data_IF_093187253427
#
_entry.id   IF_093187253427
#
_cell.length_a   1.000
_cell.length_b   1.000
_cell.length_c   1.000
_cell.angle_alpha   90.00
_cell.angle_beta   90.00
_cell.angle_gamma   90.00
#
_symmetry.space_group_name_H-M   'P 1'
#
loop_
_entity.id
_entity.type
_entity.pdbx_description
1 polymer ?
#
# COMPACT_ATOMS: atom_id res chain seq x y z
N UNK A 1 -63.62 4.35 16.82
CA UNK A 1 -62.49 4.92 16.39
C UNK A 1 -61.10 5.63 16.96
N UNK A 2 -61.12 5.55 18.33
CA UNK A 2 -59.91 6.06 19.51
C UNK A 2 -58.64 5.21 19.05
N UNK A 3 -59.28 3.72 19.30
CA UNK A 3 -57.83 2.61 18.89
C UNK A 3 -56.58 3.20 17.75
N UNK A 4 -57.46 3.25 16.64
CA UNK A 4 -56.69 3.50 15.08
C UNK A 4 -56.00 4.20 15.61
N UNK A 5 -56.43 5.73 16.01
CA UNK A 5 -54.88 6.78 16.12
C UNK A 5 -53.62 6.50 17.16
N UNK A 6 -54.32 5.68 18.07
CA UNK A 6 -53.46 5.37 19.40
C UNK A 6 -52.02 4.34 19.18
N UNK A 7 -52.24 3.42 18.16
CA UNK A 7 -51.18 2.60 17.14
C UNK A 7 -50.47 3.03 16.25
N UNK A 8 -51.00 4.09 15.37
CA UNK A 8 -50.01 5.06 14.81
C UNK A 8 -49.31 5.73 15.07
N UNK A 9 -49.73 6.51 16.10
CA UNK A 9 -48.72 7.31 16.89
C UNK A 9 -47.47 6.78 17.63
N UNK A 10 -47.66 5.37 18.31
CA UNK A 10 -46.54 4.58 18.81
C UNK A 10 -46.10 4.52 17.85
N UNK A 11 -46.59 3.96 16.61
CA UNK A 11 -45.82 3.51 15.38
C UNK A 11 -44.86 4.56 14.94
N UNK A 12 -45.55 5.87 14.82
CA UNK A 12 -43.96 6.92 14.23
C UNK A 12 -43.42 7.14 15.28
N UNK A 13 -43.31 6.93 16.68
CA UNK A 13 -42.51 7.50 17.69
C UNK A 13 -41.73 6.22 17.49
N UNK A 14 -41.65 5.10 17.26
CA UNK A 14 -41.01 3.66 17.42
C UNK A 14 -39.67 4.36 16.24
N UNK A 15 -40.59 4.12 14.86
CA UNK A 15 -39.87 5.04 13.50
C UNK A 15 -38.66 6.02 13.50
N UNK A 16 -39.15 6.77 14.75
CA UNK A 16 -37.88 8.47 14.66
C UNK A 16 -37.06 8.22 15.77
N UNK A 17 -37.17 7.12 16.56
CA UNK A 17 -36.29 6.60 17.90
C UNK A 17 -35.26 5.77 16.88
N UNK A 18 -35.38 5.14 15.88
CA UNK A 18 -34.49 4.38 15.20
C UNK A 18 -33.53 4.70 14.09
N UNK A 19 -33.76 6.23 14.35
CA UNK A 19 -33.32 6.88 13.40
C UNK A 19 -32.07 7.78 14.12
N UNK A 20 -31.99 7.80 15.39
CA UNK A 20 -30.64 8.09 16.42
C UNK A 20 -29.48 7.02 16.37
N UNK A 21 -29.23 6.50 15.36
CA UNK A 21 -27.86 6.23 15.53
C UNK A 21 -26.65 6.92 16.07
N UNK A 22 -26.13 7.31 16.88
CA UNK A 22 -25.03 8.35 17.46
C UNK A 22 -24.37 7.93 16.37
N UNK A 23 -23.94 9.54 15.89
CA UNK A 23 -23.23 9.90 14.96
C UNK A 23 -21.64 9.42 15.85
N UNK A 24 -21.31 7.88 15.22
CA UNK A 24 -19.70 7.72 16.02
C UNK A 24 -18.69 8.85 15.86
N UNK A 25 -18.49 9.32 16.75
CA UNK A 25 -17.56 10.22 16.32
C UNK A 25 -15.88 10.08 15.32
N UNK A 26 -16.25 10.17 14.03
CA UNK A 26 -15.18 10.16 12.80
C UNK A 26 -14.07 10.47 13.50
N UNK A 27 -13.38 9.79 14.24
CA UNK A 27 -11.60 10.10 14.47
C UNK A 27 -11.24 11.08 13.65
N UNK A 28 -10.99 12.02 14.58
CA UNK A 28 -10.53 13.01 13.55
C UNK A 28 -8.76 12.99 13.27
N UNK A 29 -8.72 12.29 11.94
CA UNK A 29 -7.19 12.58 11.28
C UNK A 29 -6.85 12.67 11.65
N UNK A 30 -6.08 12.85 12.21
CA UNK A 30 -4.45 13.75 12.18
C UNK A 30 -3.57 13.74 11.49
N UNK A 31 -2.84 14.94 11.06
CA UNK A 31 -1.36 14.70 10.36
C UNK A 31 -0.22 13.94 10.96
N UNK A 32 0.32 13.19 10.51
CA UNK A 32 1.51 12.80 11.85
C UNK A 32 2.25 13.62 12.23
N UNK A 33 3.30 13.94 12.96
CA UNK A 33 4.12 14.61 13.63
C UNK A 33 5.00 13.93 14.22
N UNK A 34 5.72 14.53 14.38
CA UNK A 34 7.55 14.20 15.88
C UNK A 34 6.44 14.72 16.92
N UNK A 35 6.62 13.95 18.44
CA UNK A 35 6.49 14.20 19.51
C UNK A 35 7.89 15.22 20.07
N UNK A 36 9.05 14.95 19.80
CA UNK A 36 9.97 15.63 19.74
C UNK A 36 10.05 16.37 18.44
N UNK A 37 10.50 17.42 18.51
CA UNK A 37 10.92 18.00 17.08
C UNK A 37 12.64 18.04 16.98
N UNK A 38 13.56 17.86 17.59
CA UNK A 38 14.72 17.28 17.65
C UNK A 38 15.19 16.04 17.23
N UNK A 39 14.15 15.25 16.91
CA UNK A 39 13.84 13.89 16.75
C UNK A 39 13.97 13.54 15.06
N UNK A 40 14.03 12.44 14.21
CA UNK A 40 14.11 12.09 12.79
C UNK A 40 13.77 11.14 12.73
N UNK A 41 13.24 10.64 11.38
CA UNK A 41 13.16 9.30 10.97
C UNK A 41 13.16 8.46 9.95
N UNK A 42 13.69 7.65 10.36
CA UNK A 42 13.98 6.33 8.81
C UNK A 42 13.09 5.65 8.63
N UNK A 43 12.15 5.58 7.01
CA UNK A 43 11.08 4.70 6.81
C UNK A 43 11.23 3.56 6.49
N UNK A 44 11.04 2.06 6.79
CA UNK A 44 11.36 0.93 7.01
C UNK A 44 9.78 0.75 5.34
N UNK A 45 10.46 0.41 4.18
CA UNK A 45 9.10 -0.13 3.14
C UNK A 45 9.75 -1.53 3.36
N UNK A 46 8.72 -2.27 3.54
CA UNK A 46 8.65 -3.47 3.57
C UNK A 46 9.18 -4.32 1.82
N UNK A 47 8.75 -5.81 2.01
CA UNK A 47 8.89 -6.14 0.58
C UNK A 47 7.72 -5.57 -0.66
N UNK A 48 8.11 -5.22 -1.81
CA UNK A 48 6.70 -4.40 -2.93
C UNK A 48 6.87 -6.05 -3.97
N UNK A 49 7.36 -7.22 -3.84
CA UNK A 49 6.79 -8.31 -4.58
C UNK A 49 5.20 -8.57 -5.25
N UNK A 50 4.65 -8.40 -3.82
CA UNK A 50 3.38 -8.91 -3.85
C UNK A 50 2.25 -7.75 -4.40
N UNK A 51 2.67 -6.55 -4.73
CA UNK A 51 1.88 -5.61 -5.38
C UNK A 51 2.61 -5.22 -6.52
N UNK A 52 4.07 -5.35 -6.80
CA UNK A 52 4.60 -5.42 -7.81
C UNK A 52 3.53 -6.15 -8.92
N UNK A 53 3.73 -7.38 -8.40
CA UNK A 53 3.53 -8.69 -9.33
C UNK A 53 1.76 -8.43 -10.51
N UNK A 54 0.66 -7.57 -9.36
CA UNK A 54 -0.44 -7.77 -10.29
C UNK A 54 -0.92 -6.07 -10.22
N UNK A 55 -1.22 -6.30 -11.84
CA UNK A 55 -1.80 -4.66 -11.89
C UNK A 55 -3.05 -3.97 -11.00
N UNK A 56 -3.84 -4.58 -10.41
CA UNK A 56 -4.42 -3.79 -9.51
C UNK A 56 -3.57 -3.69 -8.37
N UNK A 57 -2.62 -3.54 -7.98
CA UNK A 57 -2.07 -3.75 -6.45
C UNK A 57 -0.76 -2.66 -6.58
N UNK A 58 -0.28 -2.59 -7.89
CA UNK A 58 0.63 -1.70 -8.49
C UNK A 58 0.53 -0.17 -7.58
N UNK A 59 -0.57 0.42 -7.77
CA UNK A 59 -0.94 1.93 -7.14
C UNK A 59 -1.29 1.96 -5.75
N UNK A 60 -0.93 0.80 -4.97
CA UNK A 60 -0.38 0.96 -3.61
C UNK A 60 0.92 1.08 -3.51
N UNK A 61 1.96 0.81 -4.48
CA UNK A 61 3.33 0.96 -4.10
C UNK A 61 3.35 2.56 -4.47
N UNK A 62 2.54 2.80 -4.98
CA UNK A 62 2.79 4.60 -5.25
C UNK A 62 1.83 5.80 -4.11
N UNK A 63 0.96 4.86 -3.70
CA UNK A 63 0.53 5.74 -2.83
C UNK A 63 1.86 5.84 -1.44
N UNK A 64 2.03 4.78 -1.16
CA UNK A 64 2.89 4.28 0.13
C UNK A 64 4.33 5.28 0.04
N UNK A 65 4.72 5.65 -1.29
CA UNK A 65 6.07 6.66 -1.27
C UNK A 65 5.30 7.58 -1.64
N UNK A 66 3.98 8.42 -2.00
CA UNK A 66 3.67 9.90 -2.30
C UNK A 66 3.32 9.87 -1.14
N UNK A 67 2.69 9.21 0.40
CA UNK A 67 2.60 9.21 1.23
C UNK A 67 4.06 9.64 2.47
N UNK A 68 4.80 9.27 1.81
CA UNK A 68 6.48 9.23 2.25
C UNK A 68 6.79 10.90 2.18
N UNK A 69 6.76 10.94 0.44
CA UNK A 69 6.80 12.55 -0.02
C UNK A 69 6.14 13.71 0.83
N UNK A 70 4.74 13.07 0.83
CA UNK A 70 4.18 14.13 1.11
C UNK A 70 4.63 14.76 2.65
N UNK A 71 4.73 14.21 3.48
CA UNK A 71 5.24 13.84 5.02
C UNK A 71 6.60 13.93 5.45
N UNK A 72 7.63 13.88 4.36
CA UNK A 72 9.23 13.41 4.84
C UNK A 72 9.22 15.17 5.53
N UNK A 73 8.83 16.09 5.59
CA UNK A 73 9.32 17.34 6.42
C UNK A 73 9.06 16.78 7.56
N UNK A 74 7.38 17.32 7.96
CA UNK A 74 6.79 17.22 8.67
C UNK A 74 7.33 15.70 9.84
N UNK A 75 7.84 14.82 9.47
CA UNK A 75 8.48 13.62 10.25
C UNK A 75 10.47 13.93 9.90
N UNK A 76 10.55 15.11 9.85
CA UNK A 76 12.16 15.35 9.74
C UNK A 76 12.98 14.00 9.07
N UNK A 77 11.93 13.05 7.78
CA UNK A 77 12.44 11.94 7.13
C UNK A 77 14.04 12.71 6.80
N UNK A 78 15.09 11.35 6.94
CA UNK A 78 16.10 11.70 6.99
C UNK A 78 16.87 10.41 5.58
N UNK A 79 15.62 8.89 5.76
CA UNK A 79 16.26 7.98 4.70
C UNK A 79 14.58 6.92 4.58
N UNK A 80 14.82 6.50 3.29
CA UNK A 80 13.25 5.62 3.16
C UNK A 80 14.57 4.01 2.56
N UNK A 81 14.36 3.35 3.31
CA UNK A 81 14.84 1.78 3.25
C UNK A 81 13.71 0.77 3.36
N UNK A 82 14.47 0.31 1.73
CA UNK A 82 13.51 -1.16 1.19
C UNK A 82 14.44 -2.30 1.21
N UNK A 83 14.26 -3.26 2.06
CA UNK A 83 14.44 -4.77 2.78
C UNK A 83 14.40 -5.26 1.82
N UNK A 84 14.73 -4.78 0.42
CA UNK A 84 14.17 -6.15 -1.11
C UNK A 84 13.16 -6.29 -1.36
N UNK A 85 13.44 -7.46 -2.05
CA UNK A 85 12.13 -8.19 -3.16
C UNK A 85 11.03 -7.40 -3.96
N UNK A 86 11.85 -6.48 -4.49
CA UNK A 86 11.36 -5.23 -5.35
C UNK A 86 10.19 -5.72 -6.26
N UNK A 87 10.57 -7.08 -7.14
CA UNK A 87 9.56 -7.62 -8.07
C UNK A 87 9.60 -8.95 -7.40
N UNK A 88 8.60 -9.67 -8.29
CA UNK A 88 8.21 -11.50 -7.39
C UNK A 88 9.31 -11.56 -8.68
N UNK A 89 9.46 -11.75 -10.09
CA UNK A 89 10.95 -12.24 -10.67
C UNK A 89 11.22 -11.41 -11.68
N UNK A 90 12.73 -11.63 -12.04
CA UNK A 90 13.19 -10.99 -12.25
C UNK A 90 13.84 -11.13 -14.46
N UNK A 91 13.82 -12.46 -14.26
CA UNK A 91 13.79 -13.24 -15.58
C UNK A 91 12.58 -13.43 -16.70
N UNK A 92 11.54 -13.17 -16.19
CA UNK A 92 10.19 -13.66 -17.05
C UNK A 92 10.06 -12.02 -17.71
N UNK A 93 9.82 -12.08 -18.94
CA UNK A 93 9.08 -11.43 -19.62
C UNK A 93 7.83 -11.46 -19.98
N UNK A 94 7.15 -12.20 -19.65
CA UNK A 94 5.53 -13.07 -20.18
C UNK A 94 4.85 -12.88 -18.97
N UNK A 95 3.57 -13.09 -18.69
CA UNK A 95 2.69 -13.31 -17.36
C UNK A 95 2.70 -14.30 -17.43
N UNK A 96 2.28 -14.86 -16.04
CA UNK A 96 1.82 -16.47 -15.96
C UNK A 96 2.27 -16.36 -14.14
N UNK A 97 2.95 -17.53 -14.03
CA UNK A 97 2.95 -18.36 -12.28
C UNK A 97 3.10 -17.07 -11.58
N UNK A 98 3.59 -16.02 -11.65
CA UNK A 98 4.34 -15.23 -10.30
C UNK A 98 3.38 -14.01 -10.62
N UNK A 99 2.12 -14.10 -11.02
CA UNK A 99 1.25 -12.98 -10.73
C UNK A 99 0.63 -12.35 -12.70
N UNK A 100 0.04 -11.48 -12.65
CA UNK A 100 -0.41 -10.80 -14.31
C UNK A 100 -0.09 -9.88 -14.94
N UNK A 101 1.54 -9.74 -14.41
CA UNK A 101 2.58 -8.78 -14.81
C UNK A 101 3.86 -9.58 -15.06
N UNK A 102 4.45 -8.98 -16.42
CA UNK A 102 5.74 -9.62 -16.81
C UNK A 102 7.02 -8.64 -15.98
N UNK A 103 8.23 -9.80 -15.46
CA UNK A 103 9.08 -9.06 -15.13
C UNK A 103 9.35 -7.27 -15.46
N UNK A 104 9.48 -7.10 -16.63
CA UNK A 104 9.60 -5.69 -16.87
C UNK A 104 8.40 -4.70 -16.72
N UNK A 105 7.00 -5.40 -16.64
CA UNK A 105 5.98 -4.69 -15.74
C UNK A 105 6.48 -4.35 -14.41
N UNK A 106 6.60 -5.12 -13.32
CA UNK A 106 6.82 -5.03 -12.16
C UNK A 106 7.96 -4.26 -11.65
N UNK A 107 9.47 -3.88 -12.76
CA UNK A 107 10.07 -3.34 -12.45
C UNK A 107 9.75 -1.80 -13.05
N UNK A 108 9.03 -1.69 -14.03
CA UNK A 108 8.71 -0.15 -14.37
C UNK A 108 7.95 0.64 -13.30
N UNK A 109 6.71 -0.46 -12.37
CA UNK A 109 5.75 -0.10 -11.73
C UNK A 109 6.65 0.43 -9.92
N UNK A 110 7.62 -0.11 -9.72
CA UNK A 110 8.45 0.14 -8.82
C UNK A 110 9.22 1.00 -8.94
N UNK A 111 9.94 1.45 -10.00
CA UNK A 111 10.54 2.26 -10.45
C UNK A 111 9.83 3.77 -10.23
N UNK A 112 8.74 3.38 -10.76
CA UNK A 112 7.72 4.76 -10.81
C UNK A 112 7.06 5.06 -9.55
N UNK A 113 6.70 4.16 -8.30
CA UNK A 113 6.92 4.15 -7.35
C UNK A 113 7.74 5.35 -6.37
N UNK A 114 8.84 4.46 -6.51
CA UNK A 114 10.32 5.32 -6.08
C UNK A 114 10.68 6.73 -6.78
N UNK A 115 10.02 6.48 -7.84
CA UNK A 115 10.47 8.24 -8.32
C UNK A 115 9.76 9.64 -7.94
N UNK A 116 8.96 8.97 -7.15
CA UNK A 116 7.80 9.49 -5.99
C UNK A 116 9.14 10.63 -5.19
N UNK A 117 10.12 10.00 -4.66
CA UNK A 117 10.90 10.24 -3.63
C UNK A 117 12.02 11.34 -3.87
N UNK A 118 12.54 11.13 -5.56
CA UNK A 118 13.20 11.73 -5.80
C UNK A 118 13.07 13.20 -5.25
N UNK A 119 14.42 14.22 -4.97
CA UNK A 119 14.42 15.27 -4.83
C UNK A 119 14.14 15.66 -3.29
N UNK A 120 13.54 14.37 -3.04
CA UNK A 120 12.70 14.89 -1.43
C UNK A 120 13.13 14.12 -0.90
N UNK A 121 13.47 13.10 -0.44
CA UNK A 121 14.32 12.07 0.59
C UNK A 121 14.90 11.12 -0.14
N UNK A 122 16.19 11.24 0.43
CA UNK A 122 17.45 9.88 -0.08
C UNK A 122 16.63 8.64 0.47
N UNK A 123 16.98 7.51 -0.68
CA UNK A 123 16.68 6.33 -0.28
C UNK A 123 17.81 5.55 -0.68
N UNK A 124 17.47 3.85 -0.21
CA UNK A 124 18.24 3.08 -0.50
C UNK A 124 17.55 1.50 -1.02
N UNK A 125 17.57 0.73 -1.89
CA UNK A 125 16.77 -0.41 -1.59
C UNK A 125 18.08 -1.64 -1.69
N UNK A 126 17.62 -2.59 -1.05
CA UNK A 126 18.67 -3.63 -1.06
C UNK A 126 17.42 -4.91 -2.09
N UNK A 127 18.76 -5.65 -2.23
CA UNK A 127 18.09 -7.00 -2.86
C UNK A 127 17.78 -7.65 -2.37
N UNK A 128 16.58 -8.34 -2.92
CA UNK A 128 16.20 -9.74 -2.18
C UNK A 128 16.20 -10.86 -2.69
N UNK A 129 15.39 -12.04 -3.07
CA UNK A 129 15.87 -13.73 -3.31
C UNK A 129 15.09 -13.27 -4.51
N UNK A 130 14.10 -12.26 -4.71
CA UNK A 130 13.34 -12.51 -5.98
C UNK A 130 13.53 -11.35 -7.12
N UNK A 131 14.58 -10.68 -6.74
CA UNK A 131 15.29 -9.34 -7.58
C UNK A 131 16.27 -10.25 -8.39
N UNK A 132 16.95 -11.42 -8.08
CA UNK A 132 17.65 -12.16 -9.23
C UNK A 132 17.25 -12.74 -9.84
N UNK A 133 18.15 -13.22 -10.98
CA UNK A 133 17.77 -14.23 -12.47
C UNK A 133 18.27 -15.46 -10.87
N UNK A 134 17.00 -16.47 -12.10
CA UNK A 134 17.08 -17.81 -11.03
C UNK A 134 18.71 -18.75 -11.80
N UNK A 135 19.18 -19.02 -11.12
CA UNK A 135 20.16 -19.68 -11.25
C UNK A 135 19.59 -21.16 -12.16
N UNK A 136 19.47 -21.61 -13.35
CA UNK A 136 19.53 -22.89 -13.76
C UNK A 136 20.55 -23.46 -13.58
N UNK A 137 20.07 -24.65 -12.64
CA UNK A 137 21.06 -25.29 -12.16
C UNK A 137 20.57 -26.66 -13.93
N UNK A 138 22.04 -27.18 -14.13
CA UNK A 138 21.87 -28.51 -15.07
C UNK A 138 21.07 -29.03 -14.99
N UNK A 139 20.11 -29.24 -13.77
CA UNK A 139 19.25 -30.25 -13.85
C UNK A 139 17.70 -29.84 -13.74
N UNK A 140 17.62 -28.46 -13.94
CA UNK A 140 16.31 -28.20 -14.40
C UNK A 140 15.83 -27.58 -15.72
N UNK A 141 16.44 -27.96 -16.39
CA UNK A 141 16.78 -27.73 -18.16
C UNK A 141 14.91 -27.93 -18.51
N UNK A 142 13.91 -28.27 -17.96
CA UNK A 142 12.66 -28.89 -17.95
C UNK A 142 11.57 -27.71 -17.95
N UNK A 143 12.62 -27.01 -16.70
CA UNK A 143 11.72 -25.71 -15.85
C UNK A 143 11.28 -24.75 -17.26
N UNK A 144 12.07 -24.67 -18.52
CA UNK A 144 11.97 -23.64 -19.18
C UNK A 144 11.38 -24.06 -20.59
N UNK A 145 10.26 -24.72 -21.04
CA UNK A 145 9.37 -25.07 -21.72
C UNK A 145 7.85 -24.79 -21.61
#
# INVERSE_FOLDING_TARGET
>A
MFRRVFLARLLLAALFGALLVPAQAQEKFSEPALSDPDSWTVVLLPDLQGYAKKACNQPIMEIMTSWIAAHAEALNTKLVLCVGDLVEQNDRISNGYSGDQSSHKQWEATARAFSQLDGVVPYMTATGNHDHDKEVSDDDASAHL
#
